data_IF_487485856928
#
_entry.id   IF_487485856928
#
_cell.length_a   1.000
_cell.length_b   1.000
_cell.length_c   1.000
_cell.angle_alpha   90.00
_cell.angle_beta   90.00
_cell.angle_gamma   90.00
#
_symmetry.space_group_name_H-M   'P 1'
#
loop_
_entity.id
_entity.type
_entity.pdbx_description
1 polymer ?
#
# COMPACT_ATOMS: atom_id res chain seq x y z
N UNK A 1 -11.98 22.81 -7.28
CA UNK A 1 -13.29 22.04 -8.11
C UNK A 1 -14.08 21.73 -7.20
N UNK A 2 -15.13 22.03 -6.71
CA UNK A 2 -15.96 21.14 -5.37
C UNK A 2 -15.58 19.46 -5.87
N UNK A 3 -16.00 18.96 -4.21
CA UNK A 3 -16.01 18.19 -3.89
C UNK A 3 -16.94 17.32 -4.12
N UNK A 4 -16.90 16.13 -5.00
CA UNK A 4 -18.14 14.97 -5.02
C UNK A 4 -18.71 14.37 -3.63
N UNK A 5 -20.12 14.37 -3.32
CA UNK A 5 -20.99 14.13 -2.62
C UNK A 5 -20.70 12.91 -2.12
N UNK A 6 -20.24 12.59 -1.25
CA UNK A 6 -20.29 10.87 -0.26
C UNK A 6 -21.77 10.13 -0.01
N UNK A 7 -22.02 10.13 -1.67
CA UNK A 7 -23.29 9.24 -2.05
C UNK A 7 -22.95 7.86 -1.40
N UNK A 8 -24.18 7.00 -0.69
CA UNK A 8 -24.24 5.35 -0.60
C UNK A 8 -23.65 4.59 -1.45
N UNK A 9 -23.72 4.62 -3.04
CA UNK A 9 -23.42 4.59 -4.34
C UNK A 9 -21.51 4.41 -4.04
N UNK A 10 -21.05 5.83 -4.25
CA UNK A 10 -19.54 6.02 -3.86
C UNK A 10 -19.24 5.16 -3.21
N UNK A 11 -19.59 5.28 -1.32
CA UNK A 11 -19.32 4.79 -0.49
C UNK A 11 -18.96 3.32 -0.63
N UNK A 12 -20.12 2.71 -0.85
CA UNK A 12 -19.87 1.46 -1.79
C UNK A 12 -18.54 0.77 -2.69
N UNK A 13 -18.55 1.87 -3.33
CA UNK A 13 -17.54 1.74 -4.52
C UNK A 13 -16.07 1.51 -3.73
N UNK A 14 -16.21 2.80 -2.95
CA UNK A 14 -14.67 2.72 -1.59
C UNK A 14 -14.26 1.79 -1.30
N UNK A 15 -15.47 0.80 -0.85
CA UNK A 15 -15.27 -0.22 0.27
C UNK A 15 -15.11 -1.60 -0.66
N UNK A 16 -15.41 -1.52 -2.06
CA UNK A 16 -15.25 -2.57 -3.01
C UNK A 16 -14.01 -2.63 -3.07
N UNK A 17 -13.02 -1.26 -3.44
CA UNK A 17 -11.48 -1.31 -3.49
C UNK A 17 -11.00 -1.37 -2.31
N UNK A 18 -11.11 -0.85 -0.86
CA UNK A 18 -10.83 -1.17 0.13
C UNK A 18 -10.68 -2.75 0.10
N UNK A 19 -11.67 -3.97 -0.09
CA UNK A 19 -11.45 -5.02 -0.09
C UNK A 19 -10.23 -5.53 -1.05
N UNK A 20 -9.84 -5.38 -1.78
CA UNK A 20 -9.64 -5.67 -2.48
C UNK A 20 -8.03 -5.03 -2.49
N UNK A 21 -7.75 -3.92 -1.83
CA UNK A 21 -6.49 -3.31 -1.21
C UNK A 21 -6.18 -4.05 -0.49
N UNK A 22 -7.00 -5.13 0.40
CA UNK A 22 -6.51 -5.46 2.07
C UNK A 22 -6.29 -6.65 1.45
N UNK A 23 -6.75 -7.41 1.08
CA UNK A 23 -6.66 -8.92 -0.07
C UNK A 23 -4.80 -8.33 -0.53
N UNK A 24 -4.67 -7.45 -1.55
CA UNK A 24 -3.49 -7.35 -2.38
C UNK A 24 -2.26 -6.97 -0.77
N UNK A 25 -2.47 -6.58 0.33
CA UNK A 25 -1.43 -5.70 1.12
C UNK A 25 -1.34 -7.55 1.98
N UNK A 26 -2.18 -8.16 2.16
CA UNK A 26 -2.10 -9.46 2.73
C UNK A 26 -1.31 -10.08 1.94
N UNK A 27 -1.47 -10.84 0.65
CA UNK A 27 -0.97 -11.26 -0.30
C UNK A 27 0.53 -10.78 -0.62
N UNK A 28 1.20 -9.67 -0.61
CA UNK A 28 2.46 -8.62 -0.62
C UNK A 28 3.20 -9.81 0.71
N UNK A 29 2.73 -9.86 1.96
CA UNK A 29 2.90 -10.42 2.93
C UNK A 29 3.14 -11.61 2.73
N UNK A 30 1.92 -12.14 2.84
CA UNK A 30 2.24 -13.76 2.77
C UNK A 30 3.26 -14.40 1.29
N UNK A 31 3.32 -13.39 0.44
CA UNK A 31 4.16 -13.66 -0.75
C UNK A 31 5.20 -13.98 -0.69
N UNK A 32 5.90 -12.84 0.46
CA UNK A 32 7.14 -12.98 0.58
C UNK A 32 7.78 -13.90 1.86
N UNK A 33 6.99 -14.39 2.72
CA UNK A 33 7.33 -14.97 3.57
C UNK A 33 7.26 -16.47 3.23
N UNK A 34 6.26 -16.96 2.38
CA UNK A 34 5.80 -18.17 1.99
C UNK A 34 6.10 -18.90 0.61
N UNK A 35 5.89 -17.63 -0.08
CA UNK A 35 5.63 -18.31 -1.60
C UNK A 35 7.09 -17.91 -2.19
N UNK A 36 7.70 -17.15 -1.99
CA UNK A 36 9.48 -16.57 -2.46
C UNK A 36 10.29 -17.60 -1.70
N UNK A 37 11.20 -18.21 -2.71
CA UNK A 37 12.49 -18.54 -1.93
C UNK A 37 12.95 -18.36 -1.48
N UNK A 38 13.28 -19.26 -0.08
CA UNK A 38 13.84 -18.58 1.28
C UNK A 38 14.95 -19.23 1.68
N UNK A 39 15.90 -19.40 1.40
CA UNK A 39 16.95 -20.87 1.80
C UNK A 39 17.87 -20.42 2.90
N UNK A 40 17.31 -19.27 3.81
CA UNK A 40 18.25 -19.11 5.03
C UNK A 40 16.67 -19.47 6.29
N UNK A 41 15.62 -19.44 5.72
CA UNK A 41 14.72 -20.11 6.54
C UNK A 41 14.08 -18.92 7.54
N UNK A 42 14.90 -17.78 7.47
CA UNK A 42 14.82 -16.84 8.21
C UNK A 42 13.18 -15.35 7.99
N UNK A 43 12.24 -15.11 8.95
CA UNK A 43 11.19 -14.41 8.37
C UNK A 43 11.38 -13.36 7.64
N UNK A 44 10.83 -13.00 6.72
CA UNK A 44 10.92 -11.67 5.87
C UNK A 44 10.54 -10.54 6.29
N UNK A 45 9.15 -10.96 6.93
CA UNK A 45 8.59 -10.05 8.06
C UNK A 45 7.49 -9.13 7.07
N UNK A 46 6.52 -7.91 7.19
CA UNK A 46 5.75 -7.19 6.88
C UNK A 46 4.89 -7.06 8.43
N UNK A 47 3.91 -6.16 8.52
CA UNK A 47 2.65 -5.82 9.32
C UNK A 47 1.39 -5.83 8.87
N UNK A 48 0.76 -7.11 8.84
CA UNK A 48 -0.28 -7.35 8.41
C UNK A 48 -1.54 -6.15 9.23
N UNK A 49 -1.13 -6.42 10.81
CA UNK A 49 -2.45 -5.55 11.76
C UNK A 49 -2.38 -4.48 11.75
N UNK A 50 -1.06 -3.63 11.50
CA UNK A 50 -0.87 -2.36 10.70
C UNK A 50 -1.35 -2.13 9.34
N UNK A 51 -1.24 -2.68 8.39
CA UNK A 51 -2.06 -2.62 7.58
C UNK A 51 -3.36 -2.45 6.85
N UNK A 52 -3.72 -3.83 7.66
CA UNK A 52 -5.55 -3.77 8.08
C UNK A 52 -6.23 -2.58 9.01
N UNK A 53 -5.64 -2.19 10.12
CA UNK A 53 -5.72 -0.93 10.70
C UNK A 53 -5.98 0.43 9.78
N UNK A 54 -5.00 0.25 8.84
CA UNK A 54 -5.04 1.55 7.94
C UNK A 54 -5.61 1.45 7.04
N UNK A 55 -6.45 0.40 6.17
CA UNK A 55 -6.98 0.53 5.19
C UNK A 55 -7.83 1.50 5.19
N UNK A 56 -8.94 1.37 5.58
CA UNK A 56 -10.28 2.13 5.90
C UNK A 56 -9.63 4.03 5.44
N UNK A 57 -8.91 4.23 6.44
CA UNK A 57 -8.55 5.52 5.96
C UNK A 57 -7.97 5.27 5.18
N UNK A 58 -6.78 4.83 4.35
CA UNK A 58 -5.97 5.00 3.40
C UNK A 58 -7.04 5.01 1.87
N UNK A 59 -8.12 4.12 1.96
CA UNK A 59 -8.84 3.74 0.63
C UNK A 59 -9.33 5.30 0.58
N UNK A 60 -10.12 5.64 1.84
CA UNK A 60 -10.97 7.09 1.81
C UNK A 60 -10.26 8.17 1.48
N UNK A 61 -9.00 8.08 2.22
CA UNK A 61 -8.49 9.36 1.59
C UNK A 61 -7.60 9.65 0.35
N UNK A 62 -7.05 8.28 -0.40
CA UNK A 62 -6.88 8.30 -1.70
C UNK A 62 -7.55 8.38 -2.51
N UNK A 63 -8.93 7.73 -2.30
CA UNK A 63 -9.77 7.70 -3.89
C UNK A 63 -11.28 8.87 -3.14
N UNK A 64 -11.08 9.02 -2.42
CA UNK A 64 -12.08 10.73 -2.01
C UNK A 64 -11.47 11.84 -1.41
N UNK A 65 -10.42 11.96 -1.01
CA UNK A 65 -10.04 12.86 0.10
C UNK A 65 -8.70 13.97 -0.47
N UNK A 66 -7.88 13.49 -1.18
CA UNK A 66 -6.93 14.04 -1.86
C UNK A 66 -7.51 14.79 -3.17
N UNK A 67 -6.62 16.35 -3.14
CA UNK A 67 -6.15 17.21 -4.32
C UNK A 67 -5.21 17.08 -4.54
N UNK A 68 -4.88 17.93 -5.89
CA UNK A 68 -3.32 18.01 -6.98
C UNK A 68 -2.73 18.82 -5.63
N UNK A 69 -1.47 18.68 -5.24
CA UNK A 69 -0.74 19.28 -4.23
C UNK A 69 -1.07 19.12 -2.92
N UNK A 70 -1.89 17.92 -2.67
CA UNK A 70 -1.74 17.68 -1.47
C UNK A 70 -0.45 16.39 -1.30
N UNK A 71 0.31 16.22 0.25
CA UNK A 71 1.59 15.39 0.56
C UNK A 71 0.75 14.78 1.61
N UNK A 72 1.38 13.09 1.34
CA UNK A 72 0.91 12.11 2.45
C UNK A 72 2.10 11.69 3.09
N UNK A 73 2.18 11.60 4.35
CA UNK A 73 3.16 10.76 5.08
C UNK A 73 2.82 9.84 5.56
N UNK A 74 3.04 8.50 4.65
CA UNK A 74 2.26 7.16 4.87
C UNK A 74 3.04 6.79 5.96
N UNK A 75 1.80 5.89 7.13
CA UNK A 75 2.89 5.49 8.34
C UNK A 75 3.32 4.32 7.87
N UNK A 76 4.31 3.66 8.36
CA UNK A 76 5.56 3.48 7.67
C UNK A 76 5.46 1.42 7.73
N UNK A 77 4.21 1.29 8.33
CA UNK A 77 4.47 -0.41 8.88
C UNK A 77 3.45 -0.45 8.19
N UNK A 78 2.43 0.51 7.17
CA UNK A 78 1.03 0.43 6.63
C UNK A 78 1.53 0.16 4.90
N UNK A 79 2.90 0.29 4.45
CA UNK A 79 3.62 0.40 3.15
C UNK A 79 2.79 -1.14 2.08
N UNK A 80 2.45 -1.96 2.35
CA UNK A 80 1.70 -2.78 1.95
C UNK A 80 0.62 -2.25 1.42
N UNK A 81 -0.51 -1.57 1.96
CA UNK A 81 -1.50 -0.54 1.95
C UNK A 81 -1.42 0.36 0.53
N UNK A 82 -0.47 1.00 0.87
CA UNK A 82 0.29 1.94 0.02
C UNK A 82 0.81 1.66 -1.53
N UNK A 83 1.58 0.40 -1.24
CA UNK A 83 1.86 -0.44 -2.47
C UNK A 83 0.55 -1.12 -3.91
N UNK A 84 -0.44 -1.49 -2.67
CA UNK A 84 -1.53 -1.98 -3.23
C UNK A 84 -2.38 -0.34 -3.75
N UNK A 85 -2.30 0.63 -3.12
CA UNK A 85 -3.56 1.16 -3.86
C UNK A 85 -2.42 1.98 -4.91
N UNK A 86 -0.83 2.22 -4.86
CA UNK A 86 -0.25 2.81 -5.82
C UNK A 86 -0.52 1.93 -7.10
N UNK A 87 -0.73 0.66 -7.48
CA UNK A 87 -1.10 -0.61 -7.86
C UNK A 87 -2.36 -0.37 -8.70
N UNK A 88 -3.16 -0.50 -7.93
CA UNK A 88 -4.49 -0.05 -8.36
C UNK A 88 -4.93 1.51 -9.17
N UNK A 89 -4.43 2.08 -8.80
CA UNK A 89 -4.07 3.60 -9.57
C UNK A 89 -3.08 3.67 -10.83
N UNK A 90 -2.85 2.40 -11.16
CA UNK A 90 -1.23 2.39 -12.23
C UNK A 90 -0.43 2.81 -12.50
N UNK A 91 -0.09 3.10 -11.19
CA UNK A 91 1.26 3.82 -10.66
C UNK A 91 2.46 2.88 -10.33
N UNK A 92 2.27 1.84 -10.33
CA UNK A 92 2.87 0.55 -10.06
C UNK A 92 2.64 -0.66 -11.01
N UNK A 93 3.97 -1.48 -11.35
CA UNK A 93 3.49 -2.49 -12.30
C UNK A 93 3.61 -3.77 -11.30
N UNK A 94 2.62 -4.01 -11.86
CA UNK A 94 2.05 -6.00 -11.13
C UNK A 94 3.49 -6.54 -10.85
N UNK A 95 4.43 -6.04 -11.42
CA UNK A 95 5.77 -7.38 -11.01
C UNK A 95 6.38 -7.01 -9.92
N UNK A 96 6.03 -5.49 -9.43
CA UNK A 96 6.63 -5.74 -7.91
C UNK A 96 5.74 -6.23 -6.50
N UNK A 97 4.23 -6.57 -6.72
CA UNK A 97 3.71 -7.28 -5.95
C UNK A 97 4.04 -8.26 -5.52
N UNK A 98 4.84 -8.82 -5.53
CA UNK A 98 5.37 -10.26 -4.88
C UNK A 98 6.93 -9.99 -4.96
N UNK A 99 7.47 -8.71 -4.85
CA UNK A 99 8.75 -8.52 -4.57
C UNK A 99 9.18 -7.38 -3.36
N UNK A 100 7.83 -7.52 -2.39
CA UNK A 100 7.98 -6.99 -0.91
C UNK A 100 9.32 -7.53 0.12
N UNK A 101 10.00 -6.48 0.37
CA UNK A 101 11.67 -6.71 0.70
C UNK A 101 12.28 -7.14 0.16
N UNK A 102 11.98 -7.53 -1.37
CA UNK A 102 12.95 -8.01 -2.39
C UNK A 102 14.51 -7.14 -2.29
N UNK A 103 15.38 -7.65 -3.07
CA UNK A 103 16.40 -6.14 -3.25
C UNK A 103 15.79 -5.98 -4.76
N UNK A 104 16.35 -4.51 -4.47
CA UNK A 104 15.47 -4.18 -6.00
C UNK A 104 14.10 -4.02 -5.96
N UNK A 105 13.26 -4.58 -5.00
CA UNK A 105 11.83 -4.75 -5.01
C UNK A 105 11.24 -3.81 -4.23
N UNK A 106 10.26 -3.92 -3.57
CA UNK A 106 9.16 -2.81 -2.75
C UNK A 106 9.95 -2.73 -1.01
N UNK A 107 10.01 -1.51 -0.67
CA UNK A 107 11.16 -1.28 0.31
C UNK A 107 9.88 -1.92 1.84
N UNK A 108 10.38 -1.99 3.15
CA UNK A 108 9.47 -2.48 3.80
C UNK A 108 8.65 -1.42 4.75
N UNK A 109 8.93 0.18 4.26
CA UNK A 109 8.87 1.55 4.50
C UNK A 109 8.82 1.81 3.75
N UNK A 110 7.68 2.77 3.15
CA UNK A 110 7.75 3.71 1.68
C UNK A 110 9.33 4.98 1.39
N UNK A 111 9.66 4.62 0.60
CA UNK A 111 10.79 5.33 0.13
C UNK A 111 10.91 5.90 -1.23
N UNK A 112 11.51 7.45 -0.81
CA UNK A 112 11.36 8.07 -1.84
C UNK A 112 12.59 7.80 -3.25
N UNK A 113 13.95 6.74 -2.50
CA UNK A 113 14.74 7.17 -3.41
C UNK A 113 15.25 5.28 -3.48
N UNK A 114 14.06 4.38 -3.29
CA UNK A 114 14.27 3.15 -3.01
C UNK A 114 13.09 2.41 -4.45
N UNK A 115 11.95 2.92 -3.71
CA UNK A 115 10.81 2.56 -3.94
C UNK A 115 10.01 2.86 -5.56
N UNK A 116 9.66 1.69 -6.41
CA UNK A 116 9.56 2.44 -7.91
C UNK A 116 8.32 3.02 -7.95
N UNK A 117 7.75 3.20 -6.75
CA UNK A 117 6.19 4.55 -6.76
C UNK A 117 6.56 5.08 -5.36
N UNK A 118 7.18 6.15 -5.91
CA UNK A 118 7.91 7.36 -5.08
C UNK A 118 6.86 7.62 -4.02
N UNK A 119 6.74 7.66 -2.87
CA UNK A 119 6.13 8.10 -1.63
C UNK A 119 6.57 9.93 -1.84
N UNK A 120 5.66 10.89 -1.10
CA UNK A 120 5.88 12.05 -0.95
C UNK A 120 6.93 12.06 -0.19
N UNK A 121 6.93 11.42 0.92
CA UNK A 121 8.01 11.33 2.19
C UNK A 121 8.49 10.14 2.17
N UNK A 122 9.50 10.04 2.53
CA UNK A 122 9.99 8.16 3.47
C UNK A 122 9.80 8.52 5.14
N UNK A 123 9.17 7.65 5.54
CA UNK A 123 8.91 7.46 6.59
C UNK A 123 9.47 6.22 7.59
N UNK A 124 10.35 5.86 7.18
CA UNK A 124 11.33 4.57 8.10
C UNK A 124 11.78 5.07 9.53
N UNK A 125 11.63 6.15 10.04
CA UNK A 125 12.09 6.41 11.44
C UNK A 125 10.85 7.49 12.11
N UNK A 126 10.16 6.07 12.59
CA UNK A 126 9.40 6.81 13.41
C UNK A 126 9.97 7.73 15.19
#
# INVERSE_FOLDING_TARGET
>A
MPRTELTPALIGAIEEVQQRVLWLATLMIYHANHVRHNPDGVKVGGHQASSASMVTIMTTLYLHYLRPGDRVSVKPHASPVYHALQYLLGRLDARYLTQLRAFGGLQAYPSRTKDPDPPDFSTGSV
#
